data_IF_321498432847
#
_entry.id   IF_321498432847
#
_cell.length_a   1.000
_cell.length_b   1.000
_cell.length_c   1.000
_cell.angle_alpha   90.00
_cell.angle_beta   90.00
_cell.angle_gamma   90.00
#
_symmetry.space_group_name_H-M   'P 1'
#
loop_
_entity.id
_entity.type
_entity.pdbx_description
1 polymer ?
#
# COMPACT_ATOMS: atom_id res chain seq x y z
N UNK A 1 23.78 -2.84 -9.42
CA UNK A 1 22.70 -2.05 -9.65
C UNK A 1 21.86 -1.82 -8.44
N UNK A 2 22.35 -0.49 -7.82
CA UNK A 2 21.34 -0.16 -6.45
C UNK A 2 20.24 0.39 -6.83
N UNK A 3 18.84 0.02 -6.60
CA UNK A 3 17.70 0.80 -6.87
C UNK A 3 16.93 -0.39 -7.76
N UNK A 4 17.15 -1.28 -8.32
CA UNK A 4 16.09 -2.29 -9.16
C UNK A 4 15.38 -2.86 -8.53
N UNK A 5 15.66 -3.34 -7.05
CA UNK A 5 14.78 -4.26 -6.23
C UNK A 5 13.61 -3.40 -5.43
N UNK A 6 12.21 -4.06 -6.16
CA UNK A 6 10.99 -3.58 -5.70
C UNK A 6 9.93 -4.94 -5.27
N UNK A 7 9.67 -4.35 -3.69
CA UNK A 7 8.51 -5.08 -3.46
C UNK A 7 7.23 -4.59 -3.49
N UNK A 8 6.69 -5.62 -3.82
CA UNK A 8 5.10 -5.81 -4.04
C UNK A 8 4.00 -6.12 -3.23
N UNK A 9 3.04 -5.75 -2.34
CA UNK A 9 1.92 -6.22 -2.05
C UNK A 9 0.83 -7.24 -2.64
N UNK A 10 0.42 -8.34 -2.25
CA UNK A 10 -0.29 -9.37 -2.69
C UNK A 10 -1.21 -8.54 -3.39
N UNK A 11 -1.91 -9.21 -4.40
CA UNK A 11 -2.83 -8.70 -5.32
C UNK A 11 -2.86 -7.79 -6.59
N UNK A 12 -1.26 -7.36 -6.47
CA UNK A 12 -0.49 -6.83 -7.54
C UNK A 12 -1.58 -7.79 -8.68
N UNK A 13 -1.65 -6.82 -9.89
CA UNK A 13 -2.08 -8.13 -11.40
C UNK A 13 -0.78 -8.68 -12.12
N UNK A 14 -0.95 -9.48 -12.12
CA UNK A 14 0.55 -10.92 -12.65
C UNK A 14 1.26 -9.65 -13.96
N UNK A 15 0.44 -9.27 -15.45
CA UNK A 15 0.60 -8.40 -16.33
C UNK A 15 1.57 -7.30 -15.73
N UNK A 16 1.10 -6.37 -14.55
CA UNK A 16 2.12 -5.35 -14.01
C UNK A 16 3.00 -6.08 -13.45
N UNK A 17 3.35 -7.04 -12.56
CA UNK A 17 4.53 -7.38 -12.26
C UNK A 17 5.47 -8.11 -13.25
N UNK A 18 5.07 -8.38 -14.42
CA UNK A 18 5.88 -8.86 -15.25
C UNK A 18 6.39 -7.93 -16.52
N UNK A 19 5.96 -6.70 -16.57
CA UNK A 19 6.21 -5.53 -16.89
C UNK A 19 7.19 -4.79 -16.11
N UNK A 20 7.28 -5.01 -15.17
CA UNK A 20 8.50 -4.86 -14.12
C UNK A 20 9.58 -5.22 -14.26
N UNK A 21 9.29 -6.91 -14.32
CA UNK A 21 10.92 -7.83 -14.33
C UNK A 21 11.17 -7.30 -15.78
N UNK A 22 10.57 -7.37 -16.95
CA UNK A 22 10.83 -6.72 -17.94
C UNK A 22 11.70 -5.61 -18.03
N UNK A 23 11.45 -4.51 -17.55
CA UNK A 23 12.16 -3.06 -16.94
C UNK A 23 13.18 -3.54 -16.40
N UNK A 24 13.73 -4.80 -15.54
CA UNK A 24 14.61 -5.26 -15.24
C UNK A 24 14.75 -5.19 -13.59
N UNK A 25 13.76 -4.84 -12.89
CA UNK A 25 13.39 -4.80 -11.73
C UNK A 25 13.28 -6.36 -10.87
N UNK A 26 14.15 -6.41 -9.84
CA UNK A 26 14.14 -7.89 -9.37
C UNK A 26 12.99 -7.90 -8.11
N UNK A 27 11.84 -8.57 -8.05
CA UNK A 27 10.69 -8.48 -7.23
C UNK A 27 11.51 -9.27 -6.24
N UNK A 28 11.26 -8.36 -4.79
CA UNK A 28 11.56 -9.21 -3.38
C UNK A 28 10.42 -9.72 -2.93
N UNK A 29 10.17 -10.62 -2.60
CA UNK A 29 8.57 -10.93 -1.63
C UNK A 29 8.92 -10.73 -0.49
N UNK A 30 8.02 -9.74 0.55
CA UNK A 30 7.87 -9.41 1.73
C UNK A 30 6.52 -10.19 2.29
N UNK A 31 7.15 -11.24 3.34
CA UNK A 31 6.40 -11.89 3.90
C UNK A 31 5.80 -11.69 5.11
N UNK A 32 6.09 -9.95 5.29
CA UNK A 32 5.14 -9.38 6.51
C UNK A 32 4.29 -8.20 5.85
N UNK A 33 3.20 -7.93 5.68
CA UNK A 33 2.42 -7.14 4.93
C UNK A 33 2.62 -5.85 5.50
N UNK A 34 2.84 -5.96 6.87
CA UNK A 34 2.84 -5.02 7.54
C UNK A 34 4.09 -3.74 7.17
N UNK A 35 5.03 -4.12 6.52
CA UNK A 35 5.59 -3.64 5.93
C UNK A 35 6.07 -2.30 5.04
N UNK A 36 4.74 -2.62 3.97
CA UNK A 36 4.10 -1.99 2.86
C UNK A 36 3.75 -0.34 3.79
N UNK A 37 3.92 0.14 5.30
CA UNK A 37 2.98 1.05 5.64
C UNK A 37 1.55 1.29 5.69
N UNK A 38 1.21 1.93 6.55
CA UNK A 38 -0.25 2.55 6.97
C UNK A 38 -0.52 3.90 6.89
N UNK A 39 -2.19 3.75 6.31
CA UNK A 39 -2.39 5.26 5.89
C UNK A 39 -3.89 5.60 7.37
N UNK A 40 -3.78 6.70 7.50
CA UNK A 40 -4.51 7.77 8.34
C UNK A 40 -5.14 8.77 7.08
N UNK A 41 -6.17 8.76 7.27
CA UNK A 41 -6.83 9.58 6.32
C UNK A 41 -8.33 10.22 6.59
N UNK A 42 -8.60 11.67 6.55
CA UNK A 42 -9.87 12.43 6.60
C UNK A 42 -10.06 13.11 5.54
N UNK A 43 -11.30 12.99 5.12
CA UNK A 43 -11.69 13.68 3.94
C UNK A 43 -12.75 14.86 4.03
N UNK A 44 -13.16 16.12 3.63
CA UNK A 44 -13.98 16.75 3.48
C UNK A 44 -15.10 16.82 2.57
N UNK A 45 -16.51 16.46 3.32
CA UNK A 45 -17.76 16.38 1.93
C UNK A 45 -18.31 17.73 2.24
N UNK A 46 -19.56 17.85 1.60
CA UNK A 46 -20.49 19.20 1.99
C UNK A 46 -21.27 18.68 2.83
N UNK A 47 -21.12 18.13 3.81
CA UNK A 47 -22.19 17.53 4.81
C UNK A 47 -21.28 17.10 5.61
N UNK A 48 -19.98 16.66 5.84
CA UNK A 48 -19.31 16.07 7.34
C UNK A 48 -18.06 15.73 7.02
N UNK A 49 -17.41 14.92 7.36
CA UNK A 49 -16.44 14.15 7.00
C UNK A 49 -16.40 12.83 7.03
N UNK A 50 -15.44 12.43 6.01
CA UNK A 50 -15.33 10.47 6.07
C UNK A 50 -13.61 10.58 6.34
N UNK A 51 -13.92 9.84 7.40
CA UNK A 51 -12.21 8.88 8.36
C UNK A 51 -11.92 7.69 7.88
N UNK A 52 -10.81 7.25 7.79
CA UNK A 52 -10.42 6.32 7.43
C UNK A 52 -9.00 5.92 8.56
N UNK A 53 -8.79 4.40 8.85
CA UNK A 53 -7.75 4.11 9.47
C UNK A 53 -7.32 2.85 8.79
N UNK A 54 -6.36 2.62 8.57
CA UNK A 54 -5.58 1.17 8.05
C UNK A 54 -5.41 0.15 9.45
N UNK A 55 -6.10 -0.67 8.72
CA UNK A 55 -6.65 -2.16 9.30
C UNK A 55 -4.97 -2.97 9.54
N UNK A 56 -3.98 -2.56 8.96
CA UNK A 56 -2.26 -3.22 9.22
C UNK A 56 -1.84 -2.39 10.54
N UNK A 57 -2.75 -1.72 11.24
CA UNK A 57 -2.11 -0.86 12.40
C UNK A 57 -3.29 -0.58 13.45
N UNK A 58 -3.20 -1.32 14.52
CA UNK A 58 -3.89 -0.60 15.59
C UNK A 58 -4.36 0.58 15.56
N UNK A 59 -5.22 1.19 15.31
CA UNK A 59 -6.06 2.49 14.68
C UNK A 59 -7.15 2.67 15.25
N UNK A 60 -7.85 4.17 14.41
CA UNK A 60 -9.25 3.98 15.03
C UNK A 60 -9.59 5.66 14.16
N UNK A 61 -10.52 5.19 12.94
CA UNK A 61 -11.22 6.80 13.02
C UNK A 61 -12.59 7.21 13.90
N UNK A 62 -12.54 8.11 14.79
CA UNK A 62 -13.37 8.11 15.64
C UNK A 62 -14.05 10.16 15.07
N UNK A 63 -15.58 9.97 15.56
CA UNK A 63 -16.49 11.00 15.41
C UNK A 63 -17.02 11.16 15.88
N UNK A 64 -17.79 12.83 15.97
CA UNK A 64 -18.53 12.89 17.06
C UNK A 64 -19.82 14.16 16.61
#
# INVERSE_FOLDING_TARGET
MEGMQVSCETGFPVATLDELRRRGHDLVAVDDYNQFGSCQAIWRLDGGYVAASDPRRDGQAAAF
#
